data_IF_916854880234
#
_entry.id   IF_916854880234
#
_cell.length_a   1.000
_cell.length_b   1.000
_cell.length_c   1.000
_cell.angle_alpha   90.00
_cell.angle_beta   90.00
_cell.angle_gamma   90.00
#
_symmetry.space_group_name_H-M   'P 1'
#
loop_
_entity.id
_entity.type
_entity.pdbx_description
1 polymer ?
#
# COMPACT_ATOMS: atom_id res chain seq x y z
N UNK A 1 -22.48 -48.32 -46.04
CA UNK A 1 -21.24 -48.68 -45.39
C UNK A 1 -20.74 -47.63 -44.94
N UNK A 2 -19.80 -47.19 -43.81
CA UNK A 2 -18.44 -46.38 -43.38
C UNK A 2 -18.43 -44.68 -43.90
N UNK A 3 -18.85 -44.25 -42.85
CA UNK A 3 -18.25 -43.63 -41.43
C UNK A 3 -17.97 -41.78 -41.40
N UNK A 4 -18.80 -41.37 -39.63
CA UNK A 4 -18.30 -40.46 -39.42
C UNK A 4 -16.88 -39.99 -39.45
N UNK A 5 -16.52 -38.40 -39.65
CA UNK A 5 -16.05 -37.57 -38.57
C UNK A 5 -16.08 -36.00 -39.22
N UNK A 6 -16.72 -34.97 -38.56
CA UNK A 6 -16.21 -33.36 -38.41
C UNK A 6 -15.01 -33.21 -37.74
N UNK A 7 -14.45 -32.30 -38.27
CA UNK A 7 -13.51 -31.31 -37.61
C UNK A 7 -14.36 -29.87 -37.23
N UNK A 8 -14.42 -29.40 -36.32
CA UNK A 8 -14.72 -28.51 -35.97
C UNK A 8 -13.60 -27.32 -35.72
N UNK A 9 -13.42 -26.33 -36.29
CA UNK A 9 -13.47 -24.68 -35.74
C UNK A 9 -12.39 -24.52 -35.12
N UNK A 10 -12.07 -22.77 -34.79
CA UNK A 10 -11.33 -21.98 -34.49
C UNK A 10 -9.77 -22.13 -34.58
N UNK A 11 -9.15 -21.01 -34.73
CA UNK A 11 -9.40 -19.87 -34.32
C UNK A 11 -7.52 -19.32 -34.04
N UNK A 12 -7.04 -18.83 -35.20
CA UNK A 12 -5.35 -18.30 -34.42
C UNK A 12 -5.90 -16.78 -34.26
N UNK A 13 -5.23 -16.71 -32.82
CA UNK A 13 -5.31 -15.41 -31.94
C UNK A 13 -3.93 -15.63 -31.50
N UNK A 14 -3.23 -14.13 -31.95
CA UNK A 14 -1.92 -14.00 -31.33
C UNK A 14 -1.36 -13.96 -30.57
N UNK A 15 -1.13 -14.80 -29.79
CA UNK A 15 -0.60 -14.86 -28.21
C UNK A 15 0.59 -13.75 -28.15
N UNK A 16 1.00 -12.74 -28.11
CA UNK A 16 1.49 -11.47 -27.55
C UNK A 16 1.65 -11.98 -26.36
N UNK A 17 2.71 -13.16 -25.83
CA UNK A 17 3.10 -12.64 -24.90
C UNK A 17 3.57 -11.84 -24.10
N UNK A 18 3.55 -10.44 -23.52
CA UNK A 18 3.59 -9.58 -23.39
C UNK A 18 4.81 -9.94 -21.89
N UNK A 19 6.29 -9.64 -21.80
CA UNK A 19 7.31 -9.52 -20.99
C UNK A 19 6.76 -8.62 -19.95
N UNK A 20 6.03 -9.01 -18.57
CA UNK A 20 5.82 -8.37 -17.96
C UNK A 20 6.52 -8.46 -16.88
N UNK A 21 7.44 -7.64 -16.82
CA UNK A 21 8.97 -7.87 -15.47
C UNK A 21 8.27 -8.16 -13.82
N UNK A 22 9.02 -8.91 -13.57
CA UNK A 22 8.82 -9.73 -12.22
C UNK A 22 9.60 -8.20 -11.55
N UNK A 23 9.09 -7.41 -11.36
CA UNK A 23 9.79 -6.46 -10.43
C UNK A 23 9.28 -7.01 -8.93
N UNK A 24 9.89 -7.87 -8.29
CA UNK A 24 9.45 -8.17 -6.62
C UNK A 24 9.15 -6.59 -5.87
N UNK A 25 7.64 -7.09 -5.21
CA UNK A 25 7.77 -5.72 -4.09
C UNK A 25 8.57 -5.43 -3.12
N UNK A 26 9.52 -4.48 -3.46
CA UNK A 26 10.42 -3.89 -2.87
C UNK A 26 9.97 -3.65 -1.65
N UNK A 27 10.58 -4.30 -0.50
CA UNK A 27 10.03 -4.27 0.91
C UNK A 27 10.35 -2.54 1.25
N UNK A 28 9.81 -1.69 0.70
CA UNK A 28 9.98 -0.06 1.18
C UNK A 28 9.83 0.04 2.87
N UNK A 29 9.75 -1.30 3.55
CA UNK A 29 9.49 -0.69 5.24
C UNK A 29 10.74 -0.84 5.48
N UNK A 30 11.68 -1.61 5.41
CA UNK A 30 13.12 -1.40 5.97
C UNK A 30 14.19 -0.20 5.48
N UNK A 31 13.61 -0.14 4.35
CA UNK A 31 14.67 0.96 4.07
C UNK A 31 13.77 2.68 4.19
N UNK A 32 12.85 2.65 4.30
CA UNK A 32 12.37 3.87 4.32
C UNK A 32 13.12 4.76 4.97
N UNK A 33 13.06 4.71 5.96
CA UNK A 33 14.24 5.37 7.49
C UNK A 33 15.63 5.78 7.04
N UNK A 34 16.13 4.91 6.39
CA UNK A 34 17.77 4.92 6.17
C UNK A 34 17.95 5.58 5.15
N UNK A 35 17.07 5.27 4.28
CA UNK A 35 17.09 6.37 2.92
C UNK A 35 16.87 7.39 2.95
N UNK A 36 15.78 7.54 4.02
CA UNK A 36 15.49 9.05 4.18
C UNK A 36 16.34 10.04 4.80
N UNK A 37 17.21 9.57 5.13
CA UNK A 37 17.95 9.78 5.92
C UNK A 37 18.95 10.31 6.06
N UNK A 38 19.56 9.76 4.53
CA UNK A 38 20.16 10.17 3.40
C UNK A 38 20.25 11.10 2.48
N UNK A 39 19.00 11.50 2.50
CA UNK A 39 18.70 12.59 1.67
C UNK A 39 18.84 13.75 2.27
N UNK A 40 19.59 14.66 1.06
CA UNK A 40 19.54 16.38 1.37
C UNK A 40 17.97 16.90 2.08
N UNK A 41 17.78 18.19 2.43
CA UNK A 41 17.23 18.88 3.44
C UNK A 41 16.24 19.08 2.19
N UNK A 42 16.52 19.49 1.03
CA UNK A 42 15.56 19.79 -0.23
C UNK A 42 15.14 18.25 -0.48
N UNK A 43 15.94 17.48 -0.91
CA UNK A 43 15.64 15.95 -1.06
C UNK A 43 13.71 15.34 -0.24
N UNK A 44 14.12 15.76 1.42
CA UNK A 44 13.29 15.43 2.28
C UNK A 44 11.97 15.86 1.87
N UNK A 45 11.81 17.63 1.25
CA UNK A 45 11.02 17.85 1.47
C UNK A 45 9.86 17.89 0.53
N UNK A 46 11.21 17.27 -1.26
CA UNK A 46 10.45 16.72 -1.90
C UNK A 46 9.56 15.33 -2.19
N UNK A 47 10.73 14.50 -1.15
CA UNK A 47 10.09 13.16 -1.04
C UNK A 47 9.07 13.19 0.03
N UNK A 48 8.61 14.16 1.24
CA UNK A 48 7.04 14.71 1.91
C UNK A 48 5.81 15.55 0.90
N UNK A 49 6.83 15.94 -0.24
CA UNK A 49 5.53 16.30 -1.18
C UNK A 49 5.14 15.33 -1.76
N UNK A 50 6.01 14.69 -2.66
CA UNK A 50 5.41 13.69 -3.37
C UNK A 50 4.37 12.41 -2.78
N UNK A 51 4.72 12.18 -1.57
CA UNK A 51 4.38 11.33 -0.50
C UNK A 51 2.49 12.00 -0.26
N UNK A 52 2.61 13.00 0.17
CA UNK A 52 1.47 13.79 0.40
C UNK A 52 0.70 14.17 -0.88
N UNK A 53 0.95 14.05 -2.26
CA UNK A 53 0.35 14.16 -3.46
C UNK A 53 0.17 13.00 -3.79
N UNK A 54 0.29 11.67 -3.49
CA UNK A 54 -0.35 10.35 -3.72
C UNK A 54 -0.93 9.97 -2.77
N UNK A 55 -1.49 10.70 -1.42
CA UNK A 55 -2.43 9.58 -0.62
C UNK A 55 -3.54 10.74 -0.49
N UNK A 56 -3.47 12.36 -1.80
CA UNK A 56 -4.49 12.70 -1.91
C UNK A 56 -5.17 12.27 -2.96
N UNK A 57 -4.11 11.58 -4.31
CA UNK A 57 -4.63 11.34 -5.54
C UNK A 57 -5.64 10.55 -5.26
N UNK A 58 -5.63 8.93 -4.33
CA UNK A 58 -5.95 7.80 -4.06
C UNK A 58 -7.35 7.87 -2.84
N UNK A 59 -7.15 9.38 -1.95
CA UNK A 59 -8.23 9.67 -0.91
C UNK A 59 -9.53 9.60 -1.72
N UNK A 60 -10.24 8.17 -2.13
CA UNK A 60 -11.75 8.25 -2.98
C UNK A 60 -12.34 7.35 -1.65
N UNK A 61 -13.83 7.60 -1.70
CA UNK A 61 -14.70 7.59 -0.94
C UNK A 61 -15.39 6.79 -1.10
N UNK A 62 -15.46 5.84 -2.28
CA UNK A 62 -15.55 3.99 -2.72
C UNK A 62 -14.23 3.54 -2.62
N UNK A 63 -14.36 1.89 -1.96
CA UNK A 63 -13.13 1.42 -2.29
C UNK A 63 -13.73 -0.41 -2.00
N UNK A 64 -13.29 -0.86 -2.51
CA UNK A 64 -13.50 -2.42 -2.75
C UNK A 64 -12.72 -3.11 -1.46
N UNK A 65 -11.52 -2.29 -0.97
CA UNK A 65 -11.03 -2.93 0.29
C UNK A 65 -10.50 -1.91 1.09
N UNK A 66 -10.56 -2.40 1.73
CA UNK A 66 -9.91 -0.69 3.34
C UNK A 66 -8.99 -1.69 4.26
N UNK A 67 -8.03 -0.90 4.40
CA UNK A 67 -6.77 -1.28 5.09
C UNK A 67 -7.06 -0.71 6.32
N UNK A 68 -7.08 -0.90 7.56
CA UNK A 68 -6.76 -0.43 8.81
C UNK A 68 -5.58 0.18 9.42
N UNK A 69 -5.37 1.49 9.71
CA UNK A 69 -4.12 2.16 10.26
C UNK A 69 -4.32 2.48 11.97
N UNK A 70 -3.10 2.49 12.45
CA UNK A 70 -3.23 3.05 13.61
C UNK A 70 -3.13 4.10 13.49
N UNK A 71 -3.62 5.17 14.38
CA UNK A 71 -3.88 6.28 15.17
C UNK A 71 -2.61 7.26 15.51
N UNK A 72 -2.01 6.27 16.32
CA UNK A 72 -0.28 6.72 16.51
C UNK A 72 0.36 7.06 15.41
N UNK A 73 0.33 6.23 14.67
CA UNK A 73 1.37 6.25 13.41
C UNK A 73 0.70 6.72 12.79
N UNK A 74 -0.33 7.19 12.16
CA UNK A 74 -0.94 8.54 11.52
C UNK A 74 -0.93 9.81 12.16
N UNK A 75 -0.86 10.04 13.47
CA UNK A 75 -0.35 11.11 14.15
C UNK A 75 1.37 11.41 13.63
N UNK A 76 1.78 10.44 14.24
CA UNK A 76 3.49 10.45 13.56
C UNK A 76 3.60 10.97 12.16
N UNK A 77 2.96 10.22 11.41
CA UNK A 77 3.01 10.69 10.11
C UNK A 77 2.64 12.13 9.60
N UNK A 78 1.58 12.61 9.98
CA UNK A 78 0.86 13.67 10.05
C UNK A 78 2.29 14.54 9.97
N UNK A 79 2.57 14.69 11.38
CA UNK A 79 3.83 14.98 12.28
C UNK A 79 5.10 15.54 11.32
N UNK A 80 5.37 14.57 10.64
CA UNK A 80 6.25 14.04 9.68
C UNK A 80 6.39 14.99 8.45
N UNK A 81 5.32 14.63 7.74
CA UNK A 81 4.81 15.65 6.74
C UNK A 81 4.98 17.12 6.84
N UNK A 82 4.24 17.42 8.14
CA UNK A 82 3.79 19.21 8.51
C UNK A 82 5.01 19.63 9.13
N UNK A 83 5.80 19.31 9.25
CA UNK A 83 7.04 19.73 9.91
C UNK A 83 8.59 19.42 9.61
N UNK A 84 9.46 20.43 9.17
CA UNK A 84 10.46 20.43 8.69
C UNK A 84 11.47 19.05 9.63
N UNK A 85 11.52 19.35 11.22
CA UNK A 85 12.12 18.45 11.75
C UNK A 85 11.58 17.37 11.77
N UNK A 86 10.18 16.88 11.60
CA UNK A 86 9.39 15.82 12.23
C UNK A 86 10.19 14.47 11.94
N UNK A 87 10.36 13.49 13.02
CA UNK A 87 11.45 12.59 12.85
C UNK A 87 10.47 11.59 11.92
N UNK A 88 11.13 10.51 11.39
CA UNK A 88 10.34 9.28 10.29
C UNK A 88 9.67 8.63 11.03
N UNK A 89 8.39 8.22 10.83
CA UNK A 89 7.29 7.62 11.57
C UNK A 89 7.31 6.18 11.63
N UNK A 90 8.85 5.56 10.91
CA UNK A 90 8.56 4.29 11.22
C UNK A 90 8.15 3.82 10.21
N UNK A 91 7.98 2.63 10.30
CA UNK A 91 7.07 1.15 9.33
C UNK A 91 5.45 1.38 10.40
N UNK A 92 5.10 0.87 9.77
CA UNK A 92 3.00 1.09 9.54
C UNK A 92 2.85 0.01 11.16
N UNK A 93 2.57 0.37 12.35
CA UNK A 93 2.32 -0.49 12.97
C UNK A 93 1.09 -0.53 13.81
N UNK A 94 0.48 -1.73 13.50
CA UNK A 94 -0.90 -1.64 13.80
C UNK A 94 -0.98 -3.32 14.75
N UNK A 95 0.06 -3.68 15.87
CA UNK A 95 -0.09 -4.01 16.52
C UNK A 95 -1.03 -4.17 17.59
N UNK A 96 -1.07 -2.66 18.07
CA UNK A 96 -2.13 -2.23 18.97
C UNK A 96 -3.43 -3.03 18.43
N UNK A 97 -4.07 -2.67 17.63
CA UNK A 97 -5.35 -3.12 16.80
C UNK A 97 -5.32 -4.51 16.52
N UNK A 98 -4.55 -5.11 16.21
CA UNK A 98 -4.97 -6.43 16.24
C UNK A 98 -3.98 -7.73 16.80
N UNK A 99 -4.45 -8.71 17.36
CA UNK A 99 -4.23 -9.71 17.58
C UNK A 99 -2.76 -10.50 17.38
N UNK A 100 -1.71 -10.55 18.41
CA UNK A 100 -0.39 -11.03 17.13
C UNK A 100 -0.62 -12.48 16.97
N UNK A 101 -1.10 -13.28 17.42
CA UNK A 101 -1.20 -14.61 17.29
C UNK A 101 -2.07 -15.26 15.93
N UNK A 102 -3.76 -14.50 16.69
CA UNK A 102 -4.68 -14.78 15.82
C UNK A 102 -4.66 -13.77 14.61
N UNK A 103 -4.15 -12.54 14.27
CA UNK A 103 -3.56 -11.51 13.13
C UNK A 103 -5.26 -10.83 13.35
N UNK A 104 -6.47 -11.36 14.11
CA UNK A 104 -7.57 -10.95 14.12
C UNK A 104 -7.77 -9.72 14.94
N UNK A 105 -8.70 -8.70 14.78
CA UNK A 105 -8.47 -7.08 15.29
C UNK A 105 -9.37 -7.12 16.63
N UNK A 106 -8.46 -6.94 17.61
CA UNK A 106 -9.06 -6.66 18.65
C UNK A 106 -10.44 -6.02 19.12
N UNK A 107 -11.17 -6.54 20.20
CA UNK A 107 -12.38 -6.35 20.26
C UNK A 107 -12.61 -4.38 21.18
N UNK A 108 -13.08 -3.75 20.89
CA UNK A 108 -13.55 -2.30 21.86
C UNK A 108 -12.77 -1.50 21.42
N UNK A 109 -12.03 -1.26 20.04
CA UNK A 109 -11.52 0.08 18.99
C UNK A 109 -12.60 0.45 18.34
N UNK A 110 -12.65 1.43 18.71
CA UNK A 110 -13.56 2.47 17.86
C UNK A 110 -12.79 3.20 16.69
N UNK A 111 -13.50 3.27 15.49
CA UNK A 111 -13.42 4.01 14.31
C UNK A 111 -13.07 5.88 14.65
N UNK A 112 -11.55 6.29 14.56
CA UNK A 112 -11.10 7.84 14.91
C UNK A 112 -10.30 8.08 15.84
N UNK A 113 -11.05 6.95 16.95
CA UNK A 113 -10.42 7.38 17.87
C UNK A 113 -9.04 6.04 17.96
N UNK A 114 -9.34 4.98 17.32
CA UNK A 114 -7.99 4.04 17.53
C UNK A 114 -7.42 3.72 16.38
N UNK A 115 -8.49 3.67 14.81
CA UNK A 115 -7.71 3.90 13.81
C UNK A 115 -8.46 4.53 12.87
N UNK A 116 -7.60 4.67 11.51
CA UNK A 116 -8.60 4.70 10.51
C UNK A 116 -8.76 3.79 9.23
N UNK A 117 -9.63 3.74 8.71
CA UNK A 117 -9.51 3.12 6.94
C UNK A 117 -9.09 4.20 6.28
N UNK A 118 -7.69 3.52 5.31
CA UNK A 118 -7.59 3.99 4.08
C UNK A 118 -7.75 3.01 3.34
N UNK A 119 -8.23 3.74 2.16
CA UNK A 119 -8.93 2.73 0.78
C UNK A 119 -7.47 1.62 -0.13
N UNK A 120 -7.43 1.23 -0.86
CA UNK A 120 -6.81 0.84 -2.05
C UNK A 120 -7.08 1.14 -3.66
#
# INVERSE_FOLDING_TARGET
EFERRRPDSQGKDQDQTAQRSNAAPVDRSRHGEAAFNRLSAEEKERWKKEDMESVKQDDHHEADVWYLVDVRWLEAWKFFVRHPNGEFPGPIDNARLVDAVSGQPKPGFHVKEHYRGVNS
#
